data_IF_887198980202
#
_entry.id   IF_887198980202
#
_cell.length_a   1.000
_cell.length_b   1.000
_cell.length_c   1.000
_cell.angle_alpha   90.00
_cell.angle_beta   90.00
_cell.angle_gamma   90.00
#
_symmetry.space_group_name_H-M   'P 1'
#
loop_
_entity.id
_entity.type
_entity.pdbx_description
1 polymer ?
#
# COMPACT_ATOMS: atom_id res chain seq x y z
N UNK A 1 1.37 7.53 -15.55
CA UNK A 1 1.31 6.47 -14.48
C UNK A 1 2.12 7.57 -12.94
N UNK A 2 1.80 7.72 -12.08
CA UNK A 2 2.15 8.15 -11.08
C UNK A 2 2.77 7.06 -10.09
N UNK A 3 3.92 7.11 -9.90
CA UNK A 3 4.47 5.57 -8.88
C UNK A 3 5.04 6.30 -7.74
N UNK A 4 5.44 5.37 -6.61
CA UNK A 4 6.02 5.76 -5.36
C UNK A 4 6.80 4.66 -4.82
N UNK A 5 8.19 5.60 -4.42
CA UNK A 5 9.25 3.90 -3.75
C UNK A 5 8.39 3.66 -2.58
N UNK A 6 8.56 2.33 -2.25
CA UNK A 6 8.06 1.61 -1.20
C UNK A 6 8.49 0.52 -0.28
N UNK A 7 8.74 0.40 0.63
CA UNK A 7 9.57 -1.24 1.29
C UNK A 7 8.11 -1.88 1.42
N UNK A 8 8.30 -3.23 0.69
CA UNK A 8 7.29 -4.41 0.80
C UNK A 8 7.84 -5.43 1.97
N UNK A 9 6.93 -5.85 2.58
CA UNK A 9 7.64 -7.26 3.62
C UNK A 9 6.34 -7.76 3.81
N UNK A 10 6.56 -9.06 3.52
CA UNK A 10 6.07 -10.51 2.89
C UNK A 10 4.99 -10.92 4.12
N UNK A 11 5.26 -10.46 5.55
CA UNK A 11 4.89 -10.95 6.73
C UNK A 11 4.92 -12.57 7.22
N UNK A 12 6.54 -12.92 6.05
CA UNK A 12 6.93 -14.25 6.47
C UNK A 12 8.01 -14.11 7.10
N UNK A 13 8.90 -13.00 6.69
CA UNK A 13 10.21 -12.92 7.22
C UNK A 13 9.82 -11.03 7.73
N UNK A 14 10.93 -10.98 8.30
CA UNK A 14 11.16 -8.50 8.75
C UNK A 14 12.23 -8.45 7.58
N UNK A 15 12.73 -9.24 6.19
CA UNK A 15 13.31 -8.60 5.35
C UNK A 15 12.11 -7.51 4.48
N UNK A 16 12.65 -6.07 4.17
CA UNK A 16 12.03 -5.57 3.24
C UNK A 16 12.78 -5.51 2.16
N UNK A 17 11.77 -5.74 0.98
CA UNK A 17 12.01 -5.49 -0.47
C UNK A 17 11.62 -4.08 -1.24
N UNK A 18 12.40 -3.39 -2.00
CA UNK A 18 12.49 -2.29 -2.31
C UNK A 18 11.59 -2.74 -3.63
N UNK A 19 10.20 -1.71 -3.50
CA UNK A 19 9.06 -1.65 -4.33
C UNK A 19 8.75 -0.51 -4.89
N UNK A 20 8.29 -0.33 -6.46
CA UNK A 20 7.58 0.46 -7.01
C UNK A 20 5.91 0.39 -6.43
N UNK A 21 5.49 1.43 -6.07
CA UNK A 21 4.11 0.96 -5.65
C UNK A 21 3.69 1.95 -6.85
N UNK A 22 2.46 1.83 -7.52
CA UNK A 22 1.46 2.55 -8.44
C UNK A 22 -0.08 2.20 -8.46
N UNK A 23 -0.97 3.19 -8.54
CA UNK A 23 -2.49 2.94 -8.62
C UNK A 23 -2.73 3.40 -9.87
N UNK A 24 -3.35 2.70 -10.66
CA UNK A 24 -4.40 2.97 -11.69
C UNK A 24 -5.79 2.24 -11.22
N UNK A 25 -6.70 3.54 -12.04
CA UNK A 25 -8.24 3.64 -11.47
C UNK A 25 -8.63 3.05 -10.03
N UNK A 26 -8.86 1.56 -9.61
CA UNK A 26 -8.78 0.76 -8.82
C UNK A 26 -8.32 -0.35 -8.40
N UNK A 27 -6.93 -0.28 -8.74
CA UNK A 27 -6.13 -1.49 -8.13
C UNK A 27 -4.62 -0.65 -8.34
N UNK A 28 -4.12 -0.97 -7.15
CA UNK A 28 -2.98 -1.20 -6.86
C UNK A 28 -1.92 -2.34 -7.33
N UNK A 29 -0.65 -1.99 -8.00
CA UNK A 29 0.16 -2.38 -8.27
C UNK A 29 1.28 -2.36 -7.27
N UNK A 30 2.38 -3.24 -6.91
CA UNK A 30 3.52 -3.26 -6.46
C UNK A 30 4.41 -4.34 -7.00
N UNK A 31 5.95 -3.41 -7.58
CA UNK A 31 6.78 -4.35 -8.31
C UNK A 31 8.00 -3.96 -7.97
N UNK A 32 8.92 -5.11 -8.08
CA UNK A 32 10.25 -4.89 -7.50
C UNK A 32 10.96 -6.38 -7.76
N UNK A 33 11.72 -6.31 -7.24
CA UNK A 33 12.73 -7.48 -7.77
C UNK A 33 12.23 -8.95 -7.33
N UNK A 34 11.92 -9.95 -7.73
CA UNK A 34 11.42 -11.01 -7.23
C UNK A 34 10.09 -10.79 -6.40
N UNK A 35 9.52 -9.57 -6.51
CA UNK A 35 7.87 -9.00 -5.63
C UNK A 35 6.79 -8.37 -7.45
N UNK A 36 5.92 -9.22 -7.70
CA UNK A 36 4.96 -8.44 -8.48
C UNK A 36 3.82 -8.92 -7.94
N UNK A 37 2.93 -7.86 -7.79
CA UNK A 37 1.85 -8.00 -6.70
C UNK A 37 0.28 -6.73 -6.92
N UNK A 38 -0.77 -7.14 -7.70
CA UNK A 38 -2.06 -6.70 -7.83
C UNK A 38 -2.81 -6.76 -6.65
N UNK A 39 -3.72 -5.44 -6.49
CA UNK A 39 -4.91 -6.22 -5.92
C UNK A 39 -5.65 -5.07 -5.89
N UNK A 40 -7.36 -4.83 -5.74
CA UNK A 40 -7.75 -4.13 -5.46
C UNK A 40 -7.54 -3.09 -4.36
N UNK A 41 -7.73 -1.94 -4.82
CA UNK A 41 -7.15 -0.38 -3.41
C UNK A 41 -8.54 -0.41 -2.45
N UNK A 42 -9.44 -0.91 -3.09
CA UNK A 42 -10.67 -1.13 -1.92
C UNK A 42 -10.18 -2.27 -0.74
N UNK A 43 -9.30 -3.57 -0.99
CA UNK A 43 -8.80 -4.43 -0.30
C UNK A 43 -7.98 -4.16 0.53
N UNK A 44 -7.31 -3.16 0.40
CA UNK A 44 -6.10 -2.45 1.38
C UNK A 44 -6.37 -1.53 2.78
N UNK A 45 -6.10 -1.68 3.60
CA UNK A 45 -5.77 -0.97 4.68
C UNK A 45 -4.49 0.04 4.64
N UNK A 46 -5.32 1.48 4.63
CA UNK A 46 -3.79 2.28 4.66
C UNK A 46 -4.12 3.22 5.85
N UNK A 47 -3.07 3.54 6.58
CA UNK A 47 -2.69 3.76 7.93
C UNK A 47 -3.09 5.42 7.66
N UNK A 48 -3.51 6.15 8.87
CA UNK A 48 -3.73 7.65 8.82
C UNK A 48 -2.59 8.49 8.02
N UNK A 49 -2.70 9.23 7.68
CA UNK A 49 -1.04 10.13 7.73
C UNK A 49 -0.91 10.86 8.63
N UNK A 50 0.58 10.89 9.30
CA UNK A 50 1.45 11.19 10.24
C UNK A 50 2.29 11.63 9.75
N UNK A 51 2.64 13.49 10.39
CA UNK A 51 3.37 13.94 9.92
C UNK A 51 4.94 13.59 10.00
N UNK A 52 5.33 12.28 10.55
CA UNK A 52 6.52 12.13 10.53
C UNK A 52 6.86 10.46 10.39
N UNK A 53 6.13 10.17 9.98
CA UNK A 53 6.19 8.18 10.32
C UNK A 53 6.00 7.74 8.57
N UNK A 54 6.38 7.04 8.09
CA UNK A 54 6.08 6.51 7.13
C UNK A 54 4.65 6.19 6.81
N UNK A 55 3.73 6.13 5.70
CA UNK A 55 2.40 5.44 5.20
C UNK A 55 2.71 4.29 5.04
N UNK A 56 1.98 3.28 6.09
CA UNK A 56 1.66 1.83 6.12
C UNK A 56 0.66 1.94 5.14
N UNK A 57 0.71 0.72 3.94
CA UNK A 57 -0.15 0.16 3.57
C UNK A 57 -0.69 -1.41 3.79
N UNK A 58 -1.74 -1.98 4.26
CA UNK A 58 -1.50 -3.12 4.96
C UNK A 58 -2.41 -4.36 3.53
N UNK A 59 -2.16 -5.47 3.28
CA UNK A 59 -2.59 -5.95 2.30
C UNK A 59 -3.69 -7.20 3.02
N UNK A 60 -4.38 -8.00 2.71
CA UNK A 60 -5.56 -8.84 3.54
C UNK A 60 -4.62 -10.04 3.88
N UNK A 61 -3.84 -10.42 3.71
CA UNK A 61 -2.52 -11.45 3.90
C UNK A 61 -1.68 -11.14 4.54
N UNK A 62 -2.12 -9.92 5.62
CA UNK A 62 -1.28 -9.43 6.85
C UNK A 62 0.53 -8.67 6.47
N UNK A 63 0.28 -8.91 5.06
CA UNK A 63 1.81 -8.36 3.85
C UNK A 63 1.79 -6.90 4.20
N UNK A 64 2.31 -5.90 4.66
CA UNK A 64 2.62 -4.76 3.96
C UNK A 64 3.79 -3.55 3.28
N UNK A 65 3.56 -2.78 2.93
CA UNK A 65 4.58 -1.49 2.57
C UNK A 65 4.51 -0.14 3.51
N UNK A 66 5.73 0.22 3.73
CA UNK A 66 6.29 1.30 3.97
C UNK A 66 6.60 1.97 3.33
N UNK A 67 5.51 3.56 3.03
CA UNK A 67 5.95 4.74 1.96
C UNK A 67 6.54 5.79 2.70
N UNK A 68 7.98 6.09 2.63
CA UNK A 68 8.32 7.53 3.47
C UNK A 68 7.65 8.62 2.56
N UNK A 69 7.59 9.07 1.23
CA UNK A 69 7.02 9.54 0.91
C UNK A 69 5.54 9.59 0.53
N UNK A 70 5.07 10.47 2.04
CA UNK A 70 3.83 10.45 2.44
C UNK A 70 3.10 11.58 1.02
N UNK A 71 3.46 12.09 0.62
CA UNK A 71 3.10 13.74 -0.34
C UNK A 71 2.84 12.86 -1.53
N UNK A 72 3.53 12.33 -2.19
CA UNK A 72 3.60 11.58 -3.44
C UNK A 72 2.77 10.60 -3.19
N UNK A 73 2.36 9.81 -2.30
CA UNK A 73 1.57 8.91 -1.89
C UNK A 73 0.02 9.78 -1.78
N UNK A 74 -0.10 10.27 -0.78
CA UNK A 74 -1.32 10.85 -0.72
C UNK A 74 -2.01 11.76 -2.64
N UNK A 75 -1.03 12.15 -3.36
CA UNK A 75 -1.28 13.08 -4.82
C UNK A 75 -1.64 12.16 -5.16
N UNK A 76 -0.93 10.83 -5.22
CA UNK A 76 -1.73 9.38 -6.27
C UNK A 76 -3.29 9.16 -5.55
N UNK A 77 -3.41 8.90 -4.96
CA UNK A 77 -4.07 7.98 -3.99
C UNK A 77 -5.58 9.30 -3.98
N UNK A 78 -5.45 10.64 -4.09
CA UNK A 78 -6.47 11.64 -4.39
C UNK A 78 -6.54 11.80 -6.13
N UNK A 79 -5.64 11.09 -7.22
CA UNK A 79 -6.06 10.37 -8.40
C UNK A 79 -7.25 9.64 -9.00
N UNK A 80 -6.27 8.50 -7.58
CA UNK A 80 -7.18 7.25 -7.74
C UNK A 80 -8.88 7.09 -6.90
N UNK A 81 -9.70 6.86 -7.50
CA UNK A 81 -11.41 7.07 -7.23
C UNK A 81 -11.05 6.82 -5.45
N UNK A 82 -9.61 6.98 -4.76
CA UNK A 82 -10.07 6.71 -3.03
C UNK A 82 -10.43 7.39 -2.35
N UNK A 83 -11.74 7.77 -2.49
CA UNK A 83 -12.41 8.20 -1.02
C UNK A 83 -12.04 7.46 -0.09
N UNK A 84 -11.49 7.78 1.39
CA UNK A 84 -11.00 7.75 2.82
C UNK A 84 -11.99 6.37 2.74
N UNK A 85 -12.00 5.10 2.14
CA UNK A 85 -12.60 3.91 2.16
C UNK A 85 -12.34 3.60 3.36
N UNK A 86 -13.38 3.57 4.53
CA UNK A 86 -13.47 2.54 5.66
C UNK A 86 -14.12 1.25 5.46
N UNK A 87 -12.76 0.66 4.35
CA UNK A 87 -12.99 -0.41 4.26
C UNK A 87 -12.55 -1.63 5.57
N UNK A 88 -13.70 -1.72 6.44
CA UNK A 88 -13.83 -2.66 7.46
C UNK A 88 -13.93 -4.31 6.38
N UNK A 89 -13.22 -5.03 6.33
CA UNK A 89 -13.58 -6.40 5.22
C UNK A 89 -12.91 -7.58 6.57
N UNK A 90 -13.37 -7.47 7.11
CA UNK A 90 -14.00 -8.85 8.08
C UNK A 90 -12.91 -10.03 8.02
N UNK A 91 -12.11 -9.96 9.53
CA UNK A 91 -12.08 -11.74 10.22
C UNK A 91 -10.92 -12.04 9.55
N UNK A 92 -9.74 -12.14 10.30
CA UNK A 92 -9.09 -13.65 10.36
C UNK A 92 -8.36 -13.02 11.93
N UNK A 93 -9.11 -13.19 13.27
CA UNK A 93 -8.78 -14.26 14.55
C UNK A 93 -7.05 -14.16 14.28
N UNK A 94 -7.17 -13.52 15.63
CA UNK A 94 -5.80 -13.88 16.27
C UNK A 94 -5.86 -15.34 16.90
#
# INVERSE_FOLDING_TARGET
MNSVDANYFDGRTSRGHAVLLSVDDDTLAIEGDGVARRVCLAEVRVSEPLMHAPRVLTFPDAAFCEIADNAAFAQMLARSGHRDSLVVAWQSRW
#
